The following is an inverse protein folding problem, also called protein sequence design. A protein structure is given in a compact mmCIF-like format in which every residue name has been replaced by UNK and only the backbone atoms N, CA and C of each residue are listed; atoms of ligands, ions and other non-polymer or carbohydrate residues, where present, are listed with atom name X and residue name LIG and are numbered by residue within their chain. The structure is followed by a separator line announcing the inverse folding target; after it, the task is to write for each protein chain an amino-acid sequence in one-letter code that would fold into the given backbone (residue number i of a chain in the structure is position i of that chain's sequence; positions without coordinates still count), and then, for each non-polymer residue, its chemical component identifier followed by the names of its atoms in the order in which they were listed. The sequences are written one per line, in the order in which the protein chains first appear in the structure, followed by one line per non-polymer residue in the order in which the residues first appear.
data_IF_645417707436
#
_entry.id   IF_645417707436
#
_cell.length_a   1.000
_cell.length_b   1.000
_cell.length_c   1.000
_cell.angle_alpha   90.00
_cell.angle_beta   90.00
_cell.angle_gamma   90.00
#
_symmetry.space_group_name_H-M   'P 1'
#
loop_
_entity.id
_entity.type
_entity.pdbx_description
1 polymer ?
#
# COMPACT_ATOMS: atom_id res chain seq x y z
N UNK A 1 22.64 24.91 23.95
CA UNK A 1 21.98 25.20 22.98
C UNK A 1 20.44 24.66 22.72
N UNK A 2 19.57 25.51 22.53
CA UNK A 2 18.20 24.36 22.64
C UNK A 2 17.41 24.86 21.63
N UNK A 3 16.66 23.53 20.89
CA UNK A 3 15.62 24.10 19.55
C UNK A 3 14.65 23.25 20.16
N UNK A 4 13.27 24.22 20.06
CA UNK A 4 11.87 23.90 20.34
C UNK A 4 11.31 23.81 18.95
N UNK A 5 10.67 22.53 18.81
CA UNK A 5 10.17 22.00 17.51
C UNK A 5 8.86 22.61 18.35
N UNK A 6 8.15 23.55 17.42
CA UNK A 6 6.29 23.36 17.34
C UNK A 6 5.77 23.12 15.97
N UNK A 7 5.97 20.98 16.49
CA UNK A 7 5.68 20.30 15.22
C UNK A 7 4.06 20.86 15.36
N UNK A 8 3.54 21.12 14.05
CA UNK A 8 2.11 21.20 13.95
C UNK A 8 1.90 19.87 13.88
N UNK A 9 0.07 20.01 14.40
CA UNK A 9 -0.38 18.46 14.27
C UNK A 9 -0.32 18.21 13.07
N UNK A 10 -0.38 16.58 12.91
CA UNK A 10 0.18 16.06 11.04
C UNK A 10 -0.65 16.66 10.83
N UNK A 11 -0.50 16.33 9.44
CA UNK A 11 -1.75 17.23 8.29
C UNK A 11 -2.75 16.57 7.66
N UNK A 12 -4.11 16.22 7.82
CA UNK A 12 -5.23 15.56 7.64
C UNK A 12 -4.86 14.69 6.21
N UNK A 13 -4.15 14.99 5.43
CA UNK A 13 -3.74 14.25 4.35
C UNK A 13 -1.74 14.50 3.92
N UNK A 14 -0.74 13.34 4.10
CA UNK A 14 0.22 13.45 3.81
C UNK A 14 0.52 13.36 1.67
N UNK A 15 1.03 13.99 1.03
CA UNK A 15 1.44 14.13 -0.36
C UNK A 15 2.51 13.96 -0.23
N UNK A 16 2.70 13.08 -1.44
CA UNK A 16 4.49 12.99 -1.85
C UNK A 16 4.39 12.41 -3.25
N UNK A 17 4.73 13.11 -4.42
CA UNK A 17 5.10 12.84 -5.64
C UNK A 17 6.19 12.38 -6.27
N UNK A 18 6.49 11.39 -6.92
CA UNK A 18 7.70 10.79 -7.99
C UNK A 18 7.96 12.15 -8.91
N UNK A 19 9.15 12.26 -9.45
CA UNK A 19 9.50 13.42 -10.32
C UNK A 19 8.71 12.83 -11.40
N UNK A 20 8.30 11.90 -12.05
CA UNK A 20 7.62 11.45 -13.24
C UNK A 20 6.36 11.41 -12.97
N UNK A 21 5.65 11.90 -11.84
CA UNK A 21 4.22 12.81 -12.27
C UNK A 21 2.93 11.99 -11.38
N UNK A 22 3.64 10.61 -10.86
CA UNK A 22 2.60 9.96 -9.87
C UNK A 22 2.69 10.88 -8.56
N UNK A 23 1.29 10.58 -7.71
CA UNK A 23 1.41 11.88 -6.45
C UNK A 23 0.45 10.74 -5.86
N UNK A 24 1.05 10.38 -4.65
CA UNK A 24 0.68 9.71 -3.72
C UNK A 24 -0.24 10.40 -2.38
N UNK A 25 -1.26 9.92 -1.79
CA UNK A 25 -1.92 10.15 -0.71
C UNK A 25 -2.09 9.60 0.16
N UNK A 26 -1.94 10.04 1.61
CA UNK A 26 -2.48 8.87 2.80
C UNK A 26 -3.61 9.70 3.46
N UNK A 27 -4.73 8.55 3.87
CA UNK A 27 -6.30 9.28 4.33
C UNK A 27 -6.00 8.17 5.24
N UNK A 28 -6.79 8.59 6.37
CA UNK A 28 -6.93 7.82 7.71
C UNK A 28 -8.22 7.71 7.80
N UNK A 29 -8.80 6.59 7.45
CA UNK A 29 -10.37 6.17 7.54
C UNK A 29 -10.28 4.48 7.86
N UNK A 30 -11.54 4.56 9.21
CA UNK A 30 -11.44 2.92 9.03
C UNK A 30 -12.96 2.75 8.40
N UNK A 31 -12.56 2.41 7.14
CA UNK A 31 -13.41 1.39 5.74
C UNK A 31 -12.97 0.56 5.17
N UNK A 32 -14.06 -0.07 4.67
CA UNK A 32 -14.04 -1.85 3.54
C UNK A 32 -13.04 -0.92 2.27
N UNK A 33 -12.45 -2.20 1.94
CA UNK A 33 -11.80 -1.84 1.00
C UNK A 33 -12.34 -1.30 -0.41
N UNK A 34 -13.84 -1.76 -0.61
CA UNK A 34 -15.27 -0.71 -1.41
C UNK A 34 -14.95 0.73 -1.19
N UNK A 35 -14.79 0.84 -0.19
CA UNK A 35 -15.33 2.29 0.32
C UNK A 35 -14.21 3.12 -0.11
N UNK A 36 -13.09 2.48 0.05
CA UNK A 36 -11.74 3.28 -0.54
C UNK A 36 -11.34 3.51 -0.68
N UNK A 37 -11.49 2.99 -2.07
CA UNK A 37 -11.40 2.92 -3.37
C UNK A 37 -12.43 3.63 -4.08
N UNK A 38 -13.82 3.85 -3.94
CA UNK A 38 -14.67 4.80 -3.85
C UNK A 38 -14.31 5.97 -3.80
N UNK A 39 -13.42 6.69 -2.20
CA UNK A 39 -12.94 7.74 -1.77
C UNK A 39 -11.72 8.22 -2.93
N UNK A 40 -11.01 6.69 -3.41
CA UNK A 40 -9.85 7.51 -4.15
C UNK A 40 -10.59 8.21 -5.52
N UNK A 41 -11.51 6.95 -6.17
CA UNK A 41 -12.28 7.68 -7.53
C UNK A 41 -12.71 8.94 -7.52
N UNK A 42 -13.34 9.38 -6.51
CA UNK A 42 -14.05 10.47 -6.08
C UNK A 42 -13.27 11.73 -5.95
N UNK A 43 -11.45 11.34 -5.74
CA UNK A 43 -10.40 12.78 -5.62
C UNK A 43 -9.86 12.64 -6.94
N UNK A 44 -10.45 11.46 -8.02
CA UNK A 44 -10.00 11.60 -9.49
C UNK A 44 -8.63 11.08 -9.27
N UNK A 45 -8.14 10.19 -8.26
CA UNK A 45 -7.30 9.28 -8.20
C UNK A 45 -7.67 7.64 -8.62
N UNK A 46 -6.91 7.07 -8.22
CA UNK A 46 -6.93 5.74 -8.00
C UNK A 46 -6.35 4.96 -6.47
N UNK A 47 -6.67 3.72 -5.57
CA UNK A 47 -5.78 3.61 -4.58
C UNK A 47 -4.73 3.56 -5.28
N UNK A 48 -3.43 3.34 -4.28
CA UNK A 48 -2.42 3.67 -4.58
C UNK A 48 -1.77 2.04 -5.26
N UNK A 49 -1.00 2.14 -6.30
CA UNK A 49 -0.18 1.15 -6.97
C UNK A 49 1.24 1.41 -6.71
N UNK A 50 1.95 0.10 -6.78
CA UNK A 50 3.73 -0.01 -6.37
C UNK A 50 4.33 -1.10 -7.75
N UNK A 51 4.70 -0.48 -8.57
CA UNK A 51 5.14 -1.29 -10.12
C UNK A 51 6.64 -1.27 -9.29
N UNK A 52 7.91 -0.48 -8.50
CA UNK A 52 9.11 -1.36 -8.11
C UNK A 52 9.18 -0.55 -6.24
N UNK A 53 10.13 -0.38 -6.10
CA UNK A 53 11.39 0.08 -5.29
C UNK A 53 10.71 1.85 -5.04
N UNK A 54 11.20 2.77 -6.44
CA UNK A 54 10.70 3.57 -6.25
C UNK A 54 9.27 4.27 -6.08
N UNK A 55 7.75 4.01 -6.20
CA UNK A 55 6.72 3.87 -5.40
C UNK A 55 6.18 3.50 -3.90
N UNK A 56 6.80 2.32 -4.32
CA UNK A 56 7.57 2.04 -2.34
C UNK A 56 8.12 2.57 -1.38
N UNK A 57 9.07 3.05 -1.66
CA UNK A 57 9.61 3.82 -0.80
C UNK A 57 9.29 5.11 -0.37
N UNK A 58 8.67 5.56 -1.51
CA UNK A 58 7.83 6.64 -1.63
C UNK A 58 6.15 6.69 -0.49
N UNK A 59 5.72 5.39 -0.72
CA UNK A 59 4.57 5.28 0.13
C UNK A 59 5.36 4.66 1.55
N UNK A 60 6.23 4.43 1.75
CA UNK A 60 6.58 4.12 2.96
C UNK A 60 7.21 5.61 3.85
N UNK A 61 7.63 6.16 2.71
CA UNK A 61 7.73 7.78 3.36
C UNK A 61 6.70 8.39 3.89
N UNK A 62 5.76 8.25 2.86
CA UNK A 62 4.48 9.41 2.68
C UNK A 62 3.68 8.69 4.59
N UNK A 63 3.40 7.39 4.53
CA UNK A 63 3.12 6.98 5.98
C UNK A 63 3.98 7.55 7.38
N UNK A 64 5.30 7.52 7.19
CA UNK A 64 5.95 8.21 7.98
C UNK A 64 5.78 9.37 8.19
N UNK A 65 5.73 10.33 7.29
CA UNK A 65 5.08 11.94 7.73
C UNK A 65 4.11 11.84 8.32
N UNK A 66 3.19 11.22 7.67
CA UNK A 66 1.72 10.86 7.86
C UNK A 66 1.33 10.69 9.85
N UNK A 67 2.70 10.31 10.40
CA UNK A 67 2.87 9.96 12.29
C UNK A 67 1.97 9.04 12.19
N UNK A 68 1.54 8.04 11.23
CA UNK A 68 0.33 6.61 11.52
C UNK A 68 0.54 6.15 12.85
N UNK A 69 -0.69 6.18 14.02
CA UNK A 69 -0.07 5.36 15.25
C UNK A 69 -0.26 3.71 14.23
N UNK A 70 1.40 2.87 14.69
CA UNK A 70 1.14 1.88 14.20
C UNK A 70 0.94 0.80 15.50
N UNK A 71 0.25 -0.36 15.30
CA UNK A 71 0.17 -1.08 14.29
C UNK A 71 -0.87 -0.69 13.32
N UNK A 72 -1.01 -0.30 11.80
CA UNK A 72 -1.73 0.07 10.91
C UNK A 72 -1.74 -0.82 9.80
N UNK A 73 -2.92 -0.68 9.17
CA UNK A 73 -3.21 -1.34 7.63
C UNK A 73 -3.81 -0.38 6.40
N UNK A 74 -3.11 0.12 5.51
CA UNK A 74 -3.97 0.88 4.71
C UNK A 74 -4.16 -0.10 3.10
N UNK A 75 -5.15 0.28 3.07
CA UNK A 75 -6.18 -0.29 1.70
C UNK A 75 -4.71 0.50 0.49
N UNK A 76 -4.34 -0.09 -0.24
CA UNK A 76 -3.61 -0.65 -1.57
C UNK A 76 -4.87 -0.64 -2.83
N UNK A 77 -4.32 -0.52 -3.89
CA UNK A 77 -4.62 -1.21 -5.52
C UNK A 77 -4.62 -2.58 -5.08
N UNK A 78 -3.58 -3.27 -4.47
CA UNK A 78 -3.66 -4.56 -5.06
C UNK A 78 -4.41 -5.89 -4.42
N UNK A 79 -5.23 -6.25 -5.55
CA UNK A 79 -6.15 -7.49 -5.10
C UNK A 79 -6.03 -8.35 -6.17
N UNK A 80 -6.82 -9.64 -5.44
CA UNK A 80 -6.92 -10.57 -6.95
C UNK A 80 -8.40 -10.96 -7.06
N UNK A 81 -9.08 -11.23 -8.07
CA UNK A 81 -10.50 -11.37 -8.34
C UNK A 81 -10.54 -12.77 -8.19
N UNK A 82 -11.71 -13.02 -8.28
CA UNK A 82 -12.27 -14.35 -8.81
C UNK A 82 -11.66 -15.07 -10.06
N UNK A 83 -11.38 -16.41 -10.13
CA UNK A 83 -10.34 -17.04 -10.78
C UNK A 83 -9.62 -16.67 -10.50
N UNK A 84 -8.82 -15.97 -10.53
CA UNK A 84 -7.04 -15.93 -9.78
C UNK A 84 -6.60 -16.51 -8.50
N UNK A 85 -5.75 -17.59 -8.99
CA UNK A 85 -5.24 -18.17 -7.92
C UNK A 85 -4.56 -17.81 -6.59
N UNK A 86 -4.07 -18.08 -5.41
CA UNK A 86 -2.93 -18.05 -4.96
C UNK A 86 -1.86 -18.91 -5.67
N UNK A 87 -0.83 -18.12 -5.85
CA UNK A 87 0.68 -19.41 -6.67
C UNK A 87 1.67 -18.44 -5.43
N UNK A 88 2.12 -19.76 -4.27
CA UNK A 88 2.99 -19.42 -3.22
C UNK A 88 4.26 -18.99 -3.46
N UNK A 89 4.74 -19.17 -5.13
CA UNK A 89 5.96 -18.86 -5.76
C UNK A 89 5.72 -17.80 -6.61
N UNK A 90 4.96 -17.12 -6.75
CA UNK A 90 4.79 -15.95 -7.54
C UNK A 90 5.01 -15.06 -6.36
N UNK A 91 5.48 -13.42 -6.33
CA UNK A 91 5.80 -12.77 -5.80
C UNK A 91 4.61 -12.23 -4.99
N UNK A 92 3.02 -11.83 -5.46
CA UNK A 92 2.22 -11.32 -5.33
C UNK A 92 0.79 -11.98 -4.94
N UNK A 93 1.26 -13.48 -5.17
CA UNK A 93 0.36 -14.38 -5.12
C UNK A 93 -0.32 -14.93 -5.77
N UNK A 94 -0.74 -14.24 -6.63
CA UNK A 94 -1.22 -14.30 -7.63
C UNK A 94 -2.42 -12.92 -7.45
N UNK A 95 -2.15 -11.87 -6.24
CA UNK A 95 -2.87 -10.64 -6.82
C UNK A 95 -1.86 -10.08 -7.43
N UNK A 96 -2.88 -8.74 -8.19
CA UNK A 96 -2.45 -7.30 -8.89
C UNK A 96 -3.02 -6.27 -8.36
N UNK A 97 -2.06 -5.25 -9.07
CA UNK A 97 -2.20 -3.82 -9.23
C UNK A 97 -4.00 -3.53 -9.60
N UNK A 98 -5.03 -2.90 -9.09
CA UNK A 98 -5.76 -2.15 -9.74
C UNK A 98 -5.87 -0.85 -10.39
N UNK A 99 -6.80 -0.91 -11.83
CA UNK A 99 -7.14 0.31 -11.68
C UNK A 99 -5.61 1.44 -12.16
N UNK A 100 -5.02 1.43 -12.79
CA UNK A 100 -4.04 2.04 -13.56
C UNK A 100 -4.40 2.12 -15.60
N UNK A 101 -4.99 3.15 -15.80
CA UNK A 101 -5.11 2.97 -17.30
C UNK A 101 -3.42 3.80 -17.95
N UNK A 102 -3.16 3.55 -18.61
CA UNK A 102 -1.87 4.07 -18.95
C UNK A 102 -0.60 4.15 -18.09
N UNK A 103 -0.78 3.14 -17.36
CA UNK A 103 0.49 2.14 -16.30
C UNK A 103 0.53 1.29 -16.60
N UNK A 104 2.26 1.19 -17.35
CA UNK A 104 2.33 -0.39 -17.76
C UNK A 104 2.89 -0.97 -16.10
N UNK A 105 1.75 -2.11 -15.62
CA UNK A 105 2.38 -2.96 -14.34
C UNK A 105 2.89 -3.59 -14.85
N UNK A 106 4.65 -3.79 -14.32
CA UNK A 106 5.22 -4.23 -14.75
C UNK A 106 5.18 -6.28 -14.89
N UNK A 107 5.43 -6.32 -16.61
CA UNK A 107 5.15 -7.98 -16.42
C UNK A 107 5.72 -8.68 -15.30
N UNK A 108 6.97 -7.94 -14.68
CA UNK A 108 7.74 -8.55 -14.10
C UNK A 108 7.42 -8.14 -12.80
N UNK A 109 7.49 -8.50 -11.06
CA UNK A 109 7.30 -7.72 -10.23
C UNK A 109 8.15 -8.05 -9.29
N UNK A 110 9.08 -6.79 -8.87
CA UNK A 110 10.17 -7.52 -8.09
C UNK A 110 10.37 -8.16 -6.89
N UNK A 111 11.11 -8.87 -6.93
CA UNK A 111 10.90 -9.98 -5.66
C UNK A 111 11.45 -8.95 -4.22
N UNK A 112 11.42 -7.77 -4.24
CA UNK A 112 11.21 -7.00 -2.88
C UNK A 112 9.79 -6.76 -2.49
N UNK A 113 8.62 -6.10 -3.47
CA UNK A 113 7.38 -6.52 -3.46
C UNK A 113 6.48 -7.89 -2.98
N UNK A 114 7.37 -8.81 -2.86
CA UNK A 114 7.02 -10.04 -2.33
C UNK A 114 7.00 -10.34 -1.16
N UNK A 115 7.08 -9.39 -0.39
CA UNK A 115 6.72 -9.40 1.17
C UNK A 115 5.48 -9.69 1.66
N UNK A 116 5.10 -10.62 2.39
CA UNK A 116 3.61 -10.77 2.98
C UNK A 116 4.46 -11.14 4.15
N UNK A 117 3.34 -10.67 5.05
CA UNK A 117 3.42 -10.86 6.82
C UNK A 117 3.02 -12.22 7.54
N UNK A 118 1.99 -12.68 6.50
CA UNK A 118 1.40 -13.81 6.37
C UNK A 118 1.09 -14.45 5.29
N UNK A 119 1.47 -15.38 4.62
CA UNK A 119 0.90 -16.31 3.80
C UNK A 119 -0.85 -15.98 2.98
N UNK A 120 -1.17 -15.47 2.19
CA UNK A 120 -2.13 -15.26 1.45
C UNK A 120 -3.37 -16.73 1.69
N UNK A 121 -4.63 -17.14 2.14
CA UNK A 121 -5.39 -18.05 1.75
C UNK A 121 -5.37 -18.54 0.35
N UNK A 122 -4.86 -19.85 0.28
CA UNK A 122 -4.90 -20.36 -0.43
C UNK A 122 -6.23 -20.78 -0.99
N UNK A 123 -6.65 -20.33 -2.47
CA UNK A 123 -7.99 -20.03 -2.68
C UNK A 123 -7.85 -19.25 -4.39
N UNK A 124 -9.42 -19.50 -5.11
CA UNK A 124 -9.22 -18.90 -6.62
C UNK A 124 -10.29 -18.85 -6.54
N UNK A 125 -11.54 -18.98 -5.64
CA UNK A 125 -12.94 -18.65 -5.81
C UNK A 125 -13.55 -17.46 -5.32
N UNK A 126 -13.29 -17.09 -4.35
CA UNK A 126 -13.34 -15.22 -3.83
C UNK A 126 -12.67 -14.45 -3.93
N UNK A 127 -12.82 -12.97 -4.68
CA UNK A 127 -11.62 -12.35 -4.80
C UNK A 127 -11.16 -11.67 -3.18
N UNK A 128 -10.11 -11.53 -2.92
CA UNK A 128 -9.08 -11.11 -1.71
C UNK A 128 -8.81 -9.62 -2.24
N UNK A 129 -8.58 -8.83 -1.25
CA UNK A 129 -8.02 -7.72 -1.25
C UNK A 129 -6.88 -7.40 -0.09
N UNK A 130 -5.69 -6.47 -0.46
CA UNK A 130 -4.42 -6.50 0.41
C UNK A 130 -4.17 -5.20 0.44
N UNK A 131 -3.72 -5.17 1.81
CA UNK A 131 -3.38 -4.18 2.81
C UNK A 131 -1.75 -3.46 3.01
N UNK A 132 -1.40 -2.48 2.84
CA UNK A 132 0.07 -1.94 3.48
C UNK A 132 0.01 -2.68 5.13
N UNK A 133 0.54 -3.31 5.43
CA UNK A 133 0.71 -3.58 7.05
C UNK A 133 2.02 -2.74 7.69
N UNK A 134 1.88 -2.04 8.66
CA UNK A 134 3.01 -1.23 9.12
C UNK A 134 3.16 -1.69 10.48
N UNK A 135 3.98 -2.17 11.13
CA UNK A 135 4.64 -2.83 12.10
C UNK A 135 4.88 -1.92 13.42
N UNK A 136 4.43 -1.88 14.56
CA UNK A 136 5.15 -1.06 15.32
C UNK A 136 6.56 -1.23 15.44
N UNK A 137 7.37 -0.17 15.83
CA UNK A 137 8.92 0.01 15.78
C UNK A 137 9.69 -1.49 16.05
N UNK A 138 10.23 -2.01 15.30
CA UNK A 138 10.48 -3.27 15.16
C UNK A 138 12.14 -3.68 16.38
N UNK A 139 11.87 -4.99 17.28
CA UNK A 139 13.24 -5.20 17.36
C UNK A 139 13.59 -5.93 16.24
N UNK A 140 14.15 -7.03 16.22
CA UNK A 140 14.30 -7.57 14.83
C UNK A 140 13.12 -7.73 13.56
N UNK A 141 12.00 -7.66 13.46
CA UNK A 141 11.31 -7.65 12.55
C UNK A 141 11.28 -6.71 11.34
N UNK A 142 10.57 -7.17 10.21
CA UNK A 142 10.03 -6.22 9.47
C UNK A 142 9.02 -5.24 9.70
N UNK A 143 9.82 -3.93 9.45
CA UNK A 143 8.41 -2.79 9.46
C UNK A 143 7.73 -2.62 8.77
N UNK A 144 7.37 -3.21 7.71
CA UNK A 144 6.45 -3.52 7.02
C UNK A 144 5.71 -5.17 5.90
N UNK A 145 4.97 -5.33 5.70
CA UNK A 145 4.23 -5.81 4.69
C UNK A 145 3.15 -6.41 4.20
N UNK A 146 2.53 -6.90 3.10
CA UNK A 146 1.71 -7.05 2.80
C UNK A 146 0.19 -8.24 3.58
N UNK A 147 -0.76 -7.64 3.99
CA UNK A 147 -1.57 -8.30 4.43
C UNK A 147 -2.79 -8.57 3.66
N UNK A 148 -3.48 -9.62 3.59
CA UNK A 148 -5.20 -10.07 3.17
C UNK A 148 -5.66 -9.80 3.87
#
# INVERSE_FOLDING_TARGET
ACVLGRTPPPPRAAVRCLSAGACFSAHLANVSYAEARGACDQRRGSLAWVSGEPELHLLLKLLADAAVPTPAVFWVGLKRNASACTHDEQPLRGFSWEGVEGVTVPQEVPAELGRWLQEPLLSCVVPRCAGLHLAPDPGDGPRWGWKE
#
